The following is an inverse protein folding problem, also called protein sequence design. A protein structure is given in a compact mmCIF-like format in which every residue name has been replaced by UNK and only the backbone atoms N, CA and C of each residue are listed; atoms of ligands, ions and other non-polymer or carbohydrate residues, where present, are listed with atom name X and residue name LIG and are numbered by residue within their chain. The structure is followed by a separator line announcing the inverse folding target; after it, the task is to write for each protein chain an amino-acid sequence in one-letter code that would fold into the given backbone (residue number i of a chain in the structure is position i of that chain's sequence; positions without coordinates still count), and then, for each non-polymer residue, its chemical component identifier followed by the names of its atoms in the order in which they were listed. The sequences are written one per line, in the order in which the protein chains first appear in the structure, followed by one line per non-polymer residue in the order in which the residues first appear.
data_IF_017600713375
#
_entry.id   IF_017600713375
#
_cell.length_a   1.000
_cell.length_b   1.000
_cell.length_c   1.000
_cell.angle_alpha   90.00
_cell.angle_beta   90.00
_cell.angle_gamma   90.00
#
_symmetry.space_group_name_H-M   'P 1'
#
loop_
_entity.id
_entity.type
_entity.pdbx_description
1 polymer ?
#
# COMPACT_ATOMS: atom_id res chain seq x y z
N UNK A 1 11.27 5.53 6.12
CA UNK A 1 10.77 4.92 4.61
C UNK A 1 11.44 3.61 4.71
N UNK A 2 10.65 2.84 4.02
CA UNK A 2 10.47 1.32 4.20
C UNK A 2 11.43 0.84 3.39
N UNK A 3 12.72 -0.01 3.72
CA UNK A 3 13.24 -0.74 2.80
C UNK A 3 13.18 -2.14 2.91
N UNK A 4 13.22 -3.04 4.18
CA UNK A 4 12.77 -4.20 4.06
C UNK A 4 11.58 -4.89 3.63
N UNK A 5 11.92 -5.79 2.64
CA UNK A 5 10.91 -6.36 1.87
C UNK A 5 9.95 -7.42 3.06
N UNK A 6 10.53 -7.99 4.04
CA UNK A 6 10.07 -9.36 5.21
C UNK A 6 9.06 -7.80 5.93
N UNK A 7 9.71 -7.13 6.33
CA UNK A 7 9.23 -5.66 7.09
C UNK A 7 7.69 -5.51 6.69
N UNK A 8 7.62 -5.02 5.06
CA UNK A 8 6.41 -4.76 4.49
C UNK A 8 5.61 -5.85 4.05
N UNK A 9 6.14 -6.81 3.80
CA UNK A 9 5.52 -8.30 4.15
C UNK A 9 4.76 -8.50 5.14
N UNK A 10 5.22 -9.06 6.08
CA UNK A 10 4.92 -8.61 7.42
C UNK A 10 3.52 -8.20 7.68
N UNK A 11 3.80 -6.54 7.32
CA UNK A 11 2.78 -5.43 7.71
C UNK A 11 1.27 -5.60 6.59
N UNK A 12 1.34 -6.15 5.68
CA UNK A 12 0.66 -6.67 4.50
C UNK A 12 -0.59 -7.68 5.22
N UNK A 13 0.32 -8.80 5.52
CA UNK A 13 -0.04 -9.63 6.17
C UNK A 13 -1.27 -9.64 7.60
N UNK A 14 -0.54 -8.35 8.26
CA UNK A 14 -1.76 -7.91 9.32
C UNK A 14 -2.38 -7.10 8.89
N UNK A 15 -2.86 -7.10 7.48
CA UNK A 15 -4.23 -6.61 6.76
C UNK A 15 -3.46 -4.71 6.70
N UNK A 16 -2.47 -4.41 5.99
CA UNK A 16 -1.92 -3.03 5.78
C UNK A 16 -2.22 -2.89 4.49
N UNK A 17 -2.57 -2.03 3.70
CA UNK A 17 -2.39 -2.39 2.57
C UNK A 17 -1.60 -0.70 2.22
N UNK A 18 -1.23 -0.72 0.66
CA UNK A 18 -0.48 -0.01 0.08
C UNK A 18 -1.41 1.30 -1.02
N UNK A 19 -1.11 2.95 -0.54
CA UNK A 19 -1.86 3.73 -1.49
C UNK A 19 -0.77 4.63 -2.49
N UNK A 20 -0.90 4.78 -3.80
CA UNK A 20 -0.62 5.12 -4.30
C UNK A 20 -1.20 5.69 -4.62
N UNK A 21 -0.29 7.50 -4.64
CA UNK A 21 -0.65 8.46 -5.08
C UNK A 21 0.29 9.22 -6.11
N UNK A 22 0.20 9.22 -7.58
CA UNK A 22 0.42 9.80 -8.87
C UNK A 22 1.07 8.66 -9.50
N UNK A 23 2.03 8.19 -10.43
CA UNK A 23 2.89 7.55 -11.09
C UNK A 23 3.75 7.55 -10.52
N UNK A 24 4.47 6.34 -10.20
CA UNK A 24 5.85 6.20 -9.18
C UNK A 24 6.77 6.79 -9.97
N UNK A 25 6.94 6.50 -11.15
CA UNK A 25 8.05 7.04 -12.19
C UNK A 25 7.84 8.42 -12.44
N UNK A 26 6.78 9.32 -12.11
CA UNK A 26 6.57 10.72 -11.93
C UNK A 26 6.72 11.47 -10.34
N UNK A 27 7.44 10.84 -9.59
CA UNK A 27 7.87 11.11 -7.98
C UNK A 27 6.42 10.69 -7.29
N UNK A 28 5.23 10.11 -7.79
CA UNK A 28 4.32 9.48 -6.61
C UNK A 28 4.64 8.73 -5.30
N UNK A 29 4.59 9.23 -4.92
CA UNK A 29 4.06 8.43 -3.24
C UNK A 29 3.36 7.47 -3.24
N UNK A 30 4.16 6.47 -2.60
CA UNK A 30 3.81 5.03 -2.29
C UNK A 30 3.53 4.78 -0.39
N UNK A 31 2.40 4.78 -0.04
CA UNK A 31 2.62 4.99 1.42
C UNK A 31 1.76 3.21 1.67
N UNK A 32 2.35 2.38 2.96
CA UNK A 32 1.94 1.62 3.68
C UNK A 32 0.85 2.15 4.69
N UNK A 33 -0.03 1.95 4.98
CA UNK A 33 -1.49 2.44 5.81
C UNK A 33 -1.60 0.79 6.76
N UNK A 34 -2.12 1.24 7.65
CA UNK A 34 -2.60 -0.08 9.05
C UNK A 34 -3.60 0.68 9.59
N UNK A 35 -4.82 -0.32 9.99
CA UNK A 35 -6.03 -0.03 10.89
C UNK A 35 -5.78 -0.95 12.27
N UNK A 36 -5.30 0.24 13.35
CA UNK A 36 -5.04 0.27 14.82
C UNK A 36 -6.62 0.21 15.10
N UNK A 37 -7.07 -0.99 16.05
CA UNK A 37 -8.47 -0.45 16.59
C UNK A 37 -9.30 0.77 16.06
N UNK A 38 -9.67 0.70 15.01
CA UNK A 38 -10.63 1.13 14.02
C UNK A 38 -9.92 2.60 13.68
N UNK A 39 -8.65 3.12 13.92
CA UNK A 39 -8.31 4.01 13.13
C UNK A 39 -7.09 3.72 12.56
N UNK A 40 -6.88 4.44 11.23
CA UNK A 40 -6.09 4.26 9.67
C UNK A 40 -4.84 5.15 10.28
N UNK A 41 -3.72 4.34 10.21
CA UNK A 41 -2.63 5.13 10.62
C UNK A 41 -1.46 4.43 9.15
N UNK A 42 -0.58 5.85 8.81
CA UNK A 42 0.35 5.74 7.90
C UNK A 42 1.43 5.13 8.67
N UNK A 43 1.81 3.80 8.27
CA UNK A 43 3.03 3.40 9.02
C UNK A 43 4.11 3.70 8.24
N UNK A 44 4.52 4.21 7.18
CA UNK A 44 5.94 4.82 6.66
C UNK A 44 5.66 4.71 5.01
N UNK A 45 6.17 4.69 4.00
CA UNK A 45 6.43 5.52 2.62
C UNK A 45 7.33 4.24 2.01
N UNK A 46 6.68 4.20 0.98
CA UNK A 46 8.03 2.39 0.30
C UNK A 46 9.03 3.43 -1.17
N UNK A 47 9.78 3.24 -1.33
CA UNK A 47 10.46 3.34 -2.66
C UNK A 47 9.82 3.23 -3.71
N UNK A 48 10.01 3.63 -5.09
CA UNK A 48 9.34 2.86 -6.05
C UNK A 48 10.05 1.87 -6.22
N UNK A 49 10.96 1.63 -5.86
CA UNK A 49 11.92 0.44 -6.18
C UNK A 49 11.06 -1.32 -5.67
N UNK A 50 11.04 -0.47 -4.58
CA UNK A 50 10.07 -2.04 -3.74
C UNK A 50 8.77 -2.07 -4.28
N UNK A 51 8.02 -1.04 -4.22
CA UNK A 51 6.40 -0.83 -4.49
C UNK A 51 6.47 -1.76 -6.11
N UNK A 52 7.71 -1.53 -7.00
CA UNK A 52 7.71 -2.12 -8.45
C UNK A 52 7.80 -3.70 -8.16
N UNK A 53 8.72 -4.00 -7.14
CA UNK A 53 9.12 -5.53 -7.07
C UNK A 53 7.99 -5.84 -6.74
N UNK A 54 7.41 -5.52 -5.71
CA UNK A 54 6.17 -6.32 -4.85
C UNK A 54 5.54 -6.47 -6.45
N UNK A 55 4.96 -5.67 -6.77
CA UNK A 55 4.32 -5.61 -8.33
C UNK A 55 4.28 -6.69 -9.51
N UNK A 56 6.07 -6.68 -9.45
CA UNK A 56 6.52 -7.76 -10.26
C UNK A 56 6.52 -9.27 -9.55
N UNK A 57 6.30 -9.18 -8.41
CA UNK A 57 6.53 -10.39 -8.15
C UNK A 57 4.96 -11.35 -7.82
N UNK A 58 3.83 -10.60 -8.28
CA UNK A 58 2.34 -11.04 -8.35
C UNK A 58 2.32 -10.71 -6.43
N UNK A 59 2.69 -10.28 -5.99
CA UNK A 59 2.29 -10.26 -4.25
C UNK A 59 1.40 -9.45 -3.60
N UNK A 60 1.25 -8.09 -4.67
CA UNK A 60 0.38 -7.10 -4.34
C UNK A 60 -0.71 -7.04 -5.43
N UNK A 61 -1.82 -6.40 -5.24
CA UNK A 61 -3.19 -6.47 -6.30
C UNK A 61 -3.90 -5.01 -6.17
N UNK A 62 -4.29 -4.64 -7.38
CA UNK A 62 -4.57 -3.10 -6.91
C UNK A 62 -5.81 -3.67 -6.95
N UNK A 63 -6.76 -3.03 -5.93
CA UNK A 63 -7.88 -3.15 -5.63
C UNK A 63 -8.91 -2.09 -6.17
N UNK A 64 -8.97 -0.95 -5.64
CA UNK A 64 -9.56 0.41 -6.49
C UNK A 64 -9.12 1.99 -6.29
N UNK A 65 -9.61 2.57 -6.88
CA UNK A 65 -9.34 4.04 -6.65
C UNK A 65 -10.12 4.57 -5.72
N UNK A 66 -9.54 5.53 -4.86
CA UNK A 66 -10.14 6.41 -3.67
C UNK A 66 -9.99 7.43 -3.54
N UNK A 67 -10.59 8.56 -3.25
CA UNK A 67 -10.08 9.97 -3.12
C UNK A 67 -9.55 9.81 -1.28
N UNK A 68 -8.46 10.44 -1.23
CA UNK A 68 -7.99 10.37 0.26
C UNK A 68 -8.41 11.81 0.52
N UNK A 69 -8.16 11.93 2.11
CA UNK A 69 -8.70 12.98 3.06
C UNK A 69 -8.09 14.36 2.50
N UNK A 70 -6.82 14.60 1.53
CA UNK A 70 -6.38 15.31 1.15
C UNK A 70 -6.59 15.97 -0.06
N UNK A 71 -8.04 15.05 -0.68
CA UNK A 71 -8.54 15.24 -2.10
C UNK A 71 -7.98 14.75 -3.01
N UNK A 72 -6.80 14.10 -2.97
CA UNK A 72 -5.81 13.09 -4.15
C UNK A 72 -6.38 11.61 -4.69
N UNK A 73 -6.64 11.80 -5.35
CA UNK A 73 -7.11 10.27 -5.71
C UNK A 73 -6.21 9.48 -6.04
N UNK A 74 -6.37 8.41 -4.94
CA UNK A 74 -4.86 7.09 -4.63
C UNK A 74 -5.67 5.94 -4.86
N UNK A 75 -4.36 5.22 -5.84
CA UNK A 75 -4.75 3.68 -5.59
C UNK A 75 -4.41 2.91 -4.93
N UNK A 76 -5.19 1.87 -4.33
CA UNK A 76 -4.94 1.12 -3.44
C UNK A 76 -4.72 -0.64 -3.74
N UNK A 77 -3.72 -1.26 -2.98
CA UNK A 77 -3.13 -2.34 -3.06
C UNK A 77 -3.00 -3.01 -1.73
N UNK A 78 -3.35 -4.38 -2.21
CA UNK A 78 -3.56 -5.38 -0.87
C UNK A 78 -3.18 -6.47 -1.32
N UNK A 79 -2.77 -7.27 -0.84
CA UNK A 79 -1.84 -8.61 -0.16
C UNK A 79 -2.69 -9.68 -1.22
N UNK A 80 -1.87 -10.35 -2.30
CA UNK A 80 -2.80 -10.67 -2.74
C UNK A 80 -3.57 -12.26 -1.99
N UNK A 81 -4.84 -12.45 -2.43
CA UNK A 81 -6.03 -13.42 -1.63
C UNK A 81 -6.06 -13.00 -0.50
N UNK A 82 -5.99 -11.10 0.06
CA UNK A 82 -6.82 -10.74 0.82
C UNK A 82 -7.20 -9.45 0.10
N UNK A 83 -8.43 -9.36 0.94
CA UNK A 83 -9.38 -8.19 0.75
C UNK A 83 -9.79 -7.39 2.34
N UNK A 84 -10.15 -6.23 1.94
CA UNK A 84 -10.16 -5.16 2.97
C UNK A 84 -11.65 -5.42 3.68
N UNK A 85 -12.57 -5.66 2.39
CA UNK A 85 -13.93 -6.02 2.86
C UNK A 85 -14.41 -7.24 3.31
N UNK A 86 -13.31 -8.39 3.11
CA UNK A 86 -13.52 -9.51 3.28
C UNK A 86 -13.61 -9.83 5.17
N UNK A 87 -14.96 -10.10 5.87
CA UNK A 87 -14.70 -10.20 6.87
C UNK A 87 -15.33 -11.53 6.81
#
# INVERSE_FOLDING_TARGET
MLYDPYEILELLVKGGFLAVAGLPSDGGRVSLWLFVDGYLYEYGVLTPRSFSRLCGCGIIKAWKRVENPYGQMVDLYFLLGQSPLSK
#
